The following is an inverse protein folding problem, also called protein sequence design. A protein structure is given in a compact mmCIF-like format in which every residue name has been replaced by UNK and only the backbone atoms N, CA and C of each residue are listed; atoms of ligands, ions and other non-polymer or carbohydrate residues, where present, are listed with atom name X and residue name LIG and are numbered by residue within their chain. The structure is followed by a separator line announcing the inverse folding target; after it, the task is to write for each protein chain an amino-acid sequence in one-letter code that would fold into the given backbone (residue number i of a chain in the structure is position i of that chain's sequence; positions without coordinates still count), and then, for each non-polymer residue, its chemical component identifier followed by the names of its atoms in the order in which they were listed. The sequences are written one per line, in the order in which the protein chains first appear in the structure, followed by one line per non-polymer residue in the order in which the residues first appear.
data_IF_644343953324
#
_entry.id   IF_644343953324
#
_cell.length_a   1.000
_cell.length_b   1.000
_cell.length_c   1.000
_cell.angle_alpha   90.00
_cell.angle_beta   90.00
_cell.angle_gamma   90.00
#
_symmetry.space_group_name_H-M   'P 1'
#
loop_
_entity.id
_entity.type
_entity.pdbx_description
1 polymer ?
#
# COMPACT_ATOMS: atom_id res chain seq x y z
N UNK A 1 3.60 -28.83 -32.97
CA UNK A 1 2.46 -29.32 -31.60
C UNK A 1 1.19 -27.93 -31.92
N UNK A 2 0.38 -27.95 -32.35
CA UNK A 2 -0.10 -27.12 -32.58
C UNK A 2 -1.36 -27.50 -30.73
N UNK A 3 -1.18 -27.55 -30.02
CA UNK A 3 -2.14 -28.07 -28.45
C UNK A 3 -3.21 -26.64 -28.75
N UNK A 4 -4.12 -27.09 -28.76
CA UNK A 4 -5.52 -26.17 -28.99
C UNK A 4 -5.90 -26.15 -27.58
N UNK A 5 -6.28 -24.76 -27.35
CA UNK A 5 -6.51 -24.09 -25.87
C UNK A 5 -7.51 -24.34 -25.33
N UNK A 6 -8.06 -25.96 -25.89
CA UNK A 6 -9.29 -26.48 -25.54
C UNK A 6 -8.61 -27.61 -24.56
N UNK A 7 -7.62 -27.96 -25.04
CA UNK A 7 -7.12 -29.65 -24.49
C UNK A 7 -6.12 -29.25 -23.32
N UNK A 8 -6.12 -27.90 -23.39
CA UNK A 8 -4.92 -27.56 -22.43
C UNK A 8 -5.89 -27.28 -20.80
N UNK A 9 -7.27 -26.86 -20.96
CA UNK A 9 -8.18 -26.34 -20.12
C UNK A 9 -8.88 -27.54 -19.25
N UNK A 10 -9.24 -28.61 -20.42
CA UNK A 10 -9.32 -30.19 -19.89
C UNK A 10 -8.26 -30.65 -19.22
N UNK A 11 -6.91 -30.69 -19.61
CA UNK A 11 -5.72 -31.42 -19.05
C UNK A 11 -5.70 -30.33 -17.43
N UNK A 12 -6.07 -29.14 -17.76
CA UNK A 12 -6.06 -28.37 -16.39
C UNK A 12 -7.31 -28.39 -14.79
N UNK A 13 -8.29 -28.90 -15.74
CA UNK A 13 -9.68 -29.21 -14.80
C UNK A 13 -9.03 -30.96 -14.30
N UNK A 14 -8.28 -31.64 -15.17
CA UNK A 14 -8.30 -33.15 -14.55
C UNK A 14 -6.93 -33.17 -13.80
N UNK A 15 -6.20 -32.25 -13.97
CA UNK A 15 -4.73 -32.02 -12.97
C UNK A 15 -5.28 -31.49 -11.79
N UNK A 16 -6.42 -30.81 -11.81
CA UNK A 16 -6.83 -30.52 -10.24
C UNK A 16 -7.36 -31.21 -9.72
N UNK A 17 -7.64 -32.46 -10.12
CA UNK A 17 -8.79 -33.65 -9.24
C UNK A 17 -7.80 -34.47 -8.44
N UNK A 18 -6.03 -34.28 -9.00
CA UNK A 18 -4.95 -35.54 -8.57
C UNK A 18 -4.02 -35.06 -8.16
N UNK A 19 -4.22 -33.88 -7.08
CA UNK A 19 -2.94 -33.92 -6.20
C UNK A 19 -1.59 -33.64 -6.80
N UNK A 20 -1.39 -33.28 -8.05
CA UNK A 20 -0.27 -32.98 -8.53
C UNK A 20 -0.43 -31.72 -8.70
N UNK A 21 0.66 -30.98 -7.45
CA UNK A 21 0.56 -29.45 -7.17
C UNK A 21 2.03 -29.20 -9.17
N UNK A 22 1.92 -30.05 -9.97
CA UNK A 22 2.72 -30.10 -10.63
C UNK A 22 2.51 -28.54 -11.36
N UNK A 23 3.42 -27.82 -11.35
CA UNK A 23 3.81 -26.62 -11.54
C UNK A 23 3.70 -26.41 -13.33
N UNK A 24 2.43 -25.20 -12.82
CA UNK A 24 1.97 -24.77 -14.06
C UNK A 24 2.92 -23.66 -14.07
N UNK A 25 3.97 -23.52 -15.39
CA UNK A 25 4.87 -22.61 -15.36
C UNK A 25 4.28 -21.08 -14.96
N UNK A 26 5.03 -20.82 -14.37
CA UNK A 26 4.54 -19.38 -13.33
C UNK A 26 5.32 -18.53 -14.45
N UNK A 27 5.01 -17.39 -14.61
CA UNK A 27 5.94 -16.05 -15.04
C UNK A 27 7.08 -15.85 -14.20
N UNK A 28 7.89 -15.11 -14.82
CA UNK A 28 8.89 -14.68 -13.67
C UNK A 28 8.56 -13.48 -13.52
N UNK A 29 8.72 -13.80 -11.53
CA UNK A 29 7.85 -12.68 -10.79
C UNK A 29 8.78 -11.32 -11.23
N UNK A 30 7.53 -9.88 -10.85
CA UNK A 30 7.97 -8.77 -11.28
C UNK A 30 9.28 -8.60 -10.12
N UNK A 31 10.61 -8.12 -11.12
CA UNK A 31 11.64 -7.86 -10.35
C UNK A 31 11.88 -5.93 -9.99
N UNK A 32 12.64 -5.49 -9.23
CA UNK A 32 12.51 -4.25 -8.65
C UNK A 32 12.89 -3.22 -10.53
N UNK A 33 14.01 -3.81 -10.87
CA UNK A 33 14.25 -3.19 -12.23
C UNK A 33 12.77 -2.73 -13.18
N UNK A 34 12.32 -3.80 -13.46
CA UNK A 34 11.05 -3.87 -13.76
C UNK A 34 9.88 -2.61 -13.44
N UNK A 35 9.94 -2.66 -12.06
CA UNK A 35 9.23 -1.82 -11.58
C UNK A 35 9.67 -0.40 -11.21
N UNK A 36 10.82 -0.30 -11.21
CA UNK A 36 11.39 1.61 -11.77
C UNK A 36 11.26 1.86 -13.26
N UNK A 37 10.92 1.02 -13.93
CA UNK A 37 10.54 1.38 -14.65
C UNK A 37 9.35 1.74 -15.71
N UNK A 38 8.33 1.28 -14.70
CA UNK A 38 7.06 1.91 -14.96
C UNK A 38 7.00 2.90 -13.93
N UNK A 39 7.65 3.63 -13.34
CA UNK A 39 7.66 4.46 -12.16
C UNK A 39 8.23 6.09 -13.06
N UNK A 40 7.45 6.81 -13.58
CA UNK A 40 8.15 8.18 -14.20
C UNK A 40 8.63 9.23 -12.73
N UNK A 41 9.43 10.30 -13.25
CA UNK A 41 10.36 11.01 -13.19
C UNK A 41 9.55 11.91 -11.32
N UNK A 42 8.03 11.94 -11.62
CA UNK A 42 7.11 12.51 -11.04
C UNK A 42 6.55 11.63 -9.75
N UNK A 43 7.14 9.99 -9.85
CA UNK A 43 6.75 8.70 -9.04
C UNK A 43 5.42 8.14 -9.10
N UNK A 44 4.80 8.55 -10.45
CA UNK A 44 3.36 8.40 -11.17
C UNK A 44 3.59 6.91 -11.66
N UNK A 45 3.01 5.76 -11.24
CA UNK A 45 3.27 4.41 -11.95
C UNK A 45 2.65 4.63 -13.55
N UNK A 46 3.46 4.25 -14.43
CA UNK A 46 2.59 4.00 -15.61
C UNK A 46 2.24 2.78 -15.94
N UNK A 47 1.89 2.69 -17.28
CA UNK A 47 1.67 1.21 -18.19
C UNK A 47 0.67 0.35 -16.59
N UNK A 48 -0.29 0.54 -15.98
CA UNK A 48 -0.56 -0.30 -14.93
C UNK A 48 -1.29 -1.36 -15.29
N UNK A 49 -1.99 -1.30 -16.52
CA UNK A 49 -2.67 -2.85 -17.36
C UNK A 49 -1.62 -3.79 -17.77
N UNK A 50 -0.14 -3.17 -18.00
CA UNK A 50 0.78 -4.23 -18.08
C UNK A 50 1.79 -4.81 -17.04
N UNK A 51 1.87 -4.12 -15.95
CA UNK A 51 2.34 -4.18 -14.66
C UNK A 51 1.01 -4.98 -13.78
N UNK A 52 -0.24 -4.61 -13.93
CA UNK A 52 -0.97 -6.30 -13.17
C UNK A 52 -0.77 -7.33 -14.31
N UNK A 53 -0.79 -7.41 -15.37
CA UNK A 53 -0.81 -8.72 -15.85
C UNK A 53 0.24 -9.24 -15.31
N UNK A 54 1.62 -9.05 -15.73
CA UNK A 54 2.85 -9.15 -15.08
C UNK A 54 2.79 -9.67 -13.45
N UNK A 55 2.07 -9.04 -12.43
CA UNK A 55 2.44 -9.54 -10.96
C UNK A 55 1.02 -10.39 -11.24
N UNK A 56 -0.12 -10.38 -11.88
CA UNK A 56 -1.01 -11.64 -11.40
C UNK A 56 -0.33 -12.82 -12.42
N UNK A 57 0.23 -12.68 -13.22
CA UNK A 57 1.00 -14.02 -13.62
C UNK A 57 2.13 -14.54 -12.68
N UNK A 58 3.14 -13.81 -12.71
CA UNK A 58 4.71 -14.11 -11.76
C UNK A 58 4.49 -13.81 -10.61
N UNK A 59 3.47 -12.74 -9.71
CA UNK A 59 3.73 -12.45 -8.42
C UNK A 59 4.53 -11.07 -8.37
N UNK A 60 5.33 -10.91 -7.51
CA UNK A 60 6.29 -9.51 -7.14
C UNK A 60 7.64 -10.16 -6.39
N UNK A 61 8.90 -9.65 -6.67
CA UNK A 61 9.90 -10.09 -5.66
C UNK A 61 9.55 -9.41 -3.98
N UNK A 62 10.16 -10.01 -3.42
CA UNK A 62 10.32 -9.79 -2.00
C UNK A 62 10.32 -8.49 -1.55
N UNK A 63 11.12 -7.76 -2.03
CA UNK A 63 12.10 -6.52 -2.12
C UNK A 63 11.35 -5.60 -2.45
N UNK A 64 10.49 -5.80 -3.34
CA UNK A 64 9.13 -4.79 -3.79
C UNK A 64 7.99 -5.16 -3.75
N UNK A 65 7.81 -6.06 -2.83
CA UNK A 65 6.63 -6.39 -2.22
C UNK A 65 5.54 -5.69 -1.35
N UNK A 66 6.09 -5.03 -0.46
CA UNK A 66 5.70 -4.42 0.56
C UNK A 66 4.75 -2.66 -0.16
N UNK A 67 5.65 -2.61 -1.35
CA UNK A 67 5.50 -0.96 -2.10
C UNK A 67 4.64 -1.42 -3.08
N UNK A 68 4.56 -2.37 -3.96
CA UNK A 68 3.34 -3.20 -4.80
C UNK A 68 2.38 -3.26 -4.11
N UNK A 69 2.16 -4.05 -2.85
CA UNK A 69 0.91 -4.15 -2.27
C UNK A 69 0.03 -2.93 -2.12
N UNK A 70 0.92 -1.80 -1.70
CA UNK A 70 0.31 -0.62 -1.31
C UNK A 70 -0.76 0.02 -1.99
N UNK A 71 -0.22 -0.14 -4.00
CA UNK A 71 -1.23 -0.21 -5.07
C UNK A 71 -2.14 -0.63 -4.99
N UNK A 72 -2.05 -2.44 -5.14
CA UNK A 72 -3.14 -3.48 -5.23
C UNK A 72 -4.15 -3.47 -4.29
N UNK A 73 -3.29 -3.12 -3.24
CA UNK A 73 -4.94 -2.73 -1.61
C UNK A 73 -5.32 -1.26 -1.94
N UNK A 74 -5.11 -0.19 -2.89
CA UNK A 74 -5.52 0.80 -3.16
C UNK A 74 -5.23 1.76 -2.20
N UNK A 75 -4.00 1.67 -1.30
CA UNK A 75 -3.79 2.50 -0.21
C UNK A 75 -3.37 3.65 -1.18
N UNK A 76 -2.17 3.51 -2.01
CA UNK A 76 -1.91 4.40 -2.82
C UNK A 76 -2.65 4.47 -4.52
N UNK A 77 -3.01 5.40 -4.81
CA UNK A 77 -3.65 5.57 -6.22
C UNK A 77 -2.80 5.07 -7.30
N UNK A 78 -2.31 4.69 -8.36
CA UNK A 78 -1.77 4.66 -8.90
C UNK A 78 -1.27 5.74 -9.95
N UNK A 79 -2.39 6.72 -10.05
CA UNK A 79 -2.18 7.76 -11.31
C UNK A 79 -1.53 9.20 -9.93
N UNK A 80 -1.04 8.98 -9.04
CA UNK A 80 -0.83 10.09 -8.03
C UNK A 80 0.70 10.49 -7.81
N UNK A 81 1.03 11.23 -8.23
CA UNK A 81 2.56 11.71 -7.37
C UNK A 81 2.95 11.45 -6.75
N UNK A 82 4.25 11.55 -5.90
CA UNK A 82 5.15 11.31 -4.53
C UNK A 82 4.76 11.63 -3.78
N UNK A 83 4.68 13.20 -4.29
CA UNK A 83 4.86 14.79 -3.06
C UNK A 83 2.69 14.11 -2.45
N UNK A 84 2.26 14.12 -3.44
CA UNK A 84 0.94 13.70 -2.86
C UNK A 84 0.32 12.69 -2.03
N UNK A 85 1.08 11.28 -2.51
CA UNK A 85 1.05 9.68 -1.31
C UNK A 85 1.57 10.35 -0.30
N UNK A 86 2.87 10.92 -0.51
CA UNK A 86 3.48 11.53 1.54
C UNK A 86 2.43 12.58 2.06
N UNK A 87 1.70 13.27 1.33
CA UNK A 87 0.90 13.75 2.48
C UNK A 87 -0.18 13.15 2.95
N UNK A 88 -1.02 12.41 2.01
CA UNK A 88 -2.04 11.18 2.55
C UNK A 88 -1.61 10.55 2.97
N UNK A 89 0.13 9.96 2.65
CA UNK A 89 0.13 9.10 3.78
C UNK A 89 0.13 9.52 5.40
N UNK A 90 0.90 10.86 5.89
CA UNK A 90 0.92 11.85 6.79
C UNK A 90 -0.62 11.89 7.71
N UNK A 91 -1.40 12.49 6.90
CA UNK A 91 -3.08 12.77 7.09
C UNK A 91 -3.81 10.92 7.62
N UNK A 92 -3.62 10.47 7.27
CA UNK A 92 -3.73 8.88 7.02
C UNK A 92 -3.32 8.21 8.77
N UNK A 93 -1.86 8.33 9.20
CA UNK A 93 -1.05 8.02 10.09
C UNK A 93 -1.73 9.29 10.95
N UNK A 94 -1.68 10.41 11.46
CA UNK A 94 -2.24 11.46 12.36
C UNK A 94 -3.95 11.17 12.85
N UNK A 95 -4.76 10.71 11.44
CA UNK A 95 -6.02 9.79 11.70
C UNK A 95 -5.86 9.03 12.49
N UNK A 96 -5.19 7.52 12.20
CA UNK A 96 -5.03 6.44 12.73
C UNK A 96 -4.62 6.70 14.19
N UNK A 97 -3.61 7.57 14.73
CA UNK A 97 -3.22 7.99 16.09
C UNK A 97 -4.44 8.70 16.28
N UNK A 98 -4.68 9.23 16.27
CA UNK A 98 -6.23 9.98 16.62
C UNK A 98 -7.09 8.77 17.30
N UNK A 99 -7.91 8.41 16.73
CA UNK A 99 -8.54 7.09 16.71
C UNK A 99 -7.86 5.86 17.44
N UNK A 100 -6.70 5.31 17.78
CA UNK A 100 -6.39 5.03 18.50
C UNK A 100 -5.97 4.99 19.97
N UNK A 101 -5.76 6.30 20.07
CA UNK A 101 -5.34 7.24 21.59
C UNK A 101 -6.70 8.61 21.59
N UNK A 102 -7.92 7.96 21.81
CA UNK A 102 -9.14 9.39 22.20
C UNK A 102 -9.01 9.77 23.51
N UNK A 103 -7.93 9.20 24.31
CA UNK A 103 -7.59 9.95 25.62
C UNK A 103 -6.62 10.76 25.63
N UNK A 104 -5.58 10.83 24.63
CA UNK A 104 -4.39 11.70 24.55
C UNK A 104 -4.77 12.73 23.96
N UNK A 105 -6.27 12.97 22.85
CA UNK A 105 -6.77 14.16 22.77
C UNK A 105 -7.11 14.86 23.47
N UNK A 106 -8.02 14.14 24.54
CA UNK A 106 -8.78 15.03 25.60
C UNK A 106 -8.57 15.60 26.58
N UNK A 107 -6.98 14.77 26.84
CA UNK A 107 -6.05 15.47 27.75
C UNK A 107 -4.84 16.21 27.45
N UNK A 108 -4.75 16.52 26.55
CA UNK A 108 -4.16 17.57 25.49
C UNK A 108 -5.17 18.94 25.78
N UNK A 109 -5.86 18.30 25.30
CA UNK A 109 -7.22 19.91 25.45
C UNK A 109 -7.16 20.47 26.88
N UNK A 110 -7.26 19.47 28.31
CA UNK A 110 -7.33 19.48 29.03
C UNK A 110 -5.68 20.52 29.66
N UNK A 111 -4.76 19.72 29.41
CA UNK A 111 -3.78 20.17 29.92
C UNK A 111 -3.44 21.72 29.16
N UNK A 112 -3.61 22.00 27.90
CA UNK A 112 -3.95 23.45 27.55
C UNK A 112 -4.94 24.30 28.49
N UNK A 113 -6.00 24.04 29.02
CA UNK A 113 -6.39 24.66 29.58
C UNK A 113 -6.14 25.15 30.99
N UNK A 114 -5.48 24.12 31.66
CA UNK A 114 -5.08 24.26 33.04
C UNK A 114 -3.59 25.24 32.93
N UNK A 115 -3.10 25.30 31.82
CA UNK A 115 -1.76 26.05 31.70
C UNK A 115 -2.16 27.12 31.32
N UNK A 116 -3.06 28.01 30.67
CA UNK A 116 -3.98 29.29 30.94
C UNK A 116 -4.25 29.60 32.04
N UNK A 117 -4.97 28.52 32.54
CA UNK A 117 -5.63 29.13 34.30
C UNK A 117 -4.24 29.33 34.89
N UNK A 118 -3.24 28.59 34.71
CA UNK A 118 -2.03 28.71 35.64
C UNK A 118 -0.43 30.40 35.51
N UNK A 119 -0.87 30.51 34.06
CA UNK A 119 -0.58 31.69 33.75
C UNK A 119 -1.18 32.93 34.04
N UNK A 120 -2.18 32.99 34.05
CA UNK A 120 -3.32 34.20 34.32
C UNK A 120 -3.57 33.95 36.26
N UNK A 121 -3.35 33.32 36.62
CA UNK A 121 -3.14 33.38 37.90
C UNK A 121 -1.86 34.02 38.62
N UNK A 122 -0.73 33.18 37.78
CA UNK A 122 0.39 34.19 37.85
C UNK A 122 1.20 35.36 37.83
N UNK A 123 -0.01 36.28 36.89
CA UNK A 123 0.07 37.48 36.29
C UNK A 123 -0.80 37.87 37.95
N UNK A 124 -1.87 37.40 38.65
CA UNK A 124 -2.10 38.05 39.63
C UNK A 124 -1.36 38.44 40.78
N UNK A 125 -0.94 37.53 40.65
CA UNK A 125 0.32 37.66 42.50
C UNK A 125 1.08 38.59 41.78
N UNK A 126 2.10 38.93 40.94
CA UNK A 126 2.69 39.89 40.26
C UNK A 126 2.41 41.48 40.66
N UNK A 127 0.79 41.56 40.96
CA UNK A 127 0.72 43.27 40.86
C UNK A 127 0.37 43.38 42.39
#
# INVERSE_FOLDING_TARGET
MHYSYHDHLLLRSKSCVMNSYEECPRHPPLCQLDWELHIDNDGVVTEVPVLLDKIFRGGCDDIIRSEVWKYLLGYYQWHQPTQIRDANKKARVEEYFRYRNPTLSSNTVCVNTNLSLQNEASVEINV
#
